data_IF_262980492064
#
_entry.id   IF_262980492064
#
_cell.length_a   1.000
_cell.length_b   1.000
_cell.length_c   1.000
_cell.angle_alpha   90.00
_cell.angle_beta   90.00
_cell.angle_gamma   90.00
#
_symmetry.space_group_name_H-M   'P 1'
#
loop_
_entity.id
_entity.type
_entity.pdbx_description
1 polymer ?
#
# COMPACT_ATOMS: atom_id res chain seq x y z
N UNK A 1 13.49 5.12 22.24
CA UNK A 1 12.31 4.70 23.21
C UNK A 1 10.77 5.44 23.59
N UNK A 2 11.37 6.37 23.98
CA UNK A 2 9.85 7.54 24.06
C UNK A 2 9.16 7.82 22.75
N UNK A 3 9.26 7.68 21.27
CA UNK A 3 8.92 7.71 20.46
C UNK A 3 7.51 6.65 20.53
N UNK A 4 8.17 5.48 20.53
CA UNK A 4 6.74 4.50 20.64
C UNK A 4 5.53 4.40 21.50
N UNK A 5 5.84 5.23 22.67
CA UNK A 5 5.05 5.02 23.92
C UNK A 5 3.71 6.21 23.16
N UNK A 6 3.97 7.38 22.75
CA UNK A 6 3.71 8.36 21.92
C UNK A 6 2.74 8.09 20.85
N UNK A 7 3.34 7.00 19.79
CA UNK A 7 2.80 6.50 18.59
C UNK A 7 1.66 5.94 18.69
N UNK A 8 1.46 4.54 20.17
CA UNK A 8 0.86 4.18 20.32
C UNK A 8 -0.43 5.09 20.75
N UNK A 9 -0.23 6.14 21.46
CA UNK A 9 -1.53 6.93 22.36
C UNK A 9 -2.00 7.16 21.33
N UNK A 10 -1.53 8.00 19.83
CA UNK A 10 -2.35 8.36 18.62
C UNK A 10 -2.96 7.55 18.06
N UNK A 11 -2.30 6.16 17.91
CA UNK A 11 -2.89 5.61 17.40
C UNK A 11 -4.54 4.50 18.01
N UNK A 12 -4.60 5.15 19.10
CA UNK A 12 -5.45 4.78 19.94
C UNK A 12 -7.00 5.45 19.85
N UNK A 13 -6.80 6.77 19.05
CA UNK A 13 -8.40 7.48 18.46
C UNK A 13 -8.40 6.79 17.37
N UNK A 14 -7.43 6.36 16.22
CA UNK A 14 -7.31 5.95 15.05
C UNK A 14 -8.09 4.59 14.78
N UNK A 15 -7.87 3.57 16.23
CA UNK A 15 -8.41 2.27 15.85
C UNK A 15 -9.98 2.81 16.29
N UNK A 16 -10.40 3.61 17.23
CA UNK A 16 -11.66 3.73 17.68
C UNK A 16 -12.39 4.11 16.69
N UNK A 17 -12.07 5.32 15.50
CA UNK A 17 -12.53 5.50 14.39
C UNK A 17 -12.64 4.13 13.47
N UNK A 18 -11.68 3.38 12.84
CA UNK A 18 -11.53 2.16 12.18
C UNK A 18 -12.57 1.01 12.40
N UNK A 19 -13.29 1.18 13.85
CA UNK A 19 -14.25 0.19 14.75
C UNK A 19 -15.57 0.50 13.97
N UNK A 20 -15.90 1.62 13.24
CA UNK A 20 -16.93 2.13 12.88
C UNK A 20 -17.03 1.70 11.18
N UNK A 21 -15.62 1.53 10.60
CA UNK A 21 -15.72 1.50 8.91
C UNK A 21 -14.97 -0.17 8.68
N UNK A 22 -14.01 -0.88 9.84
CA UNK A 22 -13.58 -2.26 9.57
C UNK A 22 -14.28 -2.78 10.76
N UNK A 23 -13.99 -4.66 9.96
CA UNK A 23 -14.69 -5.62 10.97
C UNK A 23 -14.00 -5.87 11.99
N UNK A 24 -14.52 -6.08 13.28
CA UNK A 24 -13.74 -6.54 14.64
C UNK A 24 -12.13 -7.91 14.23
N UNK A 25 -12.28 -8.39 13.19
CA UNK A 25 -11.27 -9.55 12.80
C UNK A 25 -10.35 -8.63 12.30
N UNK A 26 -10.14 -7.64 11.44
CA UNK A 26 -9.49 -6.85 10.84
C UNK A 26 -8.75 -5.59 12.18
N UNK A 27 -9.79 -5.53 12.92
CA UNK A 27 -9.20 -4.61 14.39
C UNK A 27 -7.81 -5.44 14.89
N UNK A 28 -8.46 -6.81 15.81
CA UNK A 28 -7.69 -7.66 15.99
C UNK A 28 -6.12 -7.87 15.38
N UNK A 29 -6.54 -8.44 14.37
CA UNK A 29 -5.26 -8.80 13.48
C UNK A 29 -4.14 -7.57 13.15
N UNK A 30 -4.45 -6.35 13.12
CA UNK A 30 -4.19 -4.86 12.93
C UNK A 30 -3.67 -4.53 14.58
N UNK A 31 -4.06 -5.03 15.76
CA UNK A 31 -3.42 -4.68 16.96
C UNK A 31 -2.48 -5.67 17.43
N UNK A 32 -2.52 -6.89 17.18
CA UNK A 32 -1.66 -8.30 17.28
C UNK A 32 -0.19 -7.94 16.40
N UNK A 33 -0.25 -7.57 15.24
CA UNK A 33 0.51 -6.13 14.25
C UNK A 33 1.33 -5.15 14.62
N UNK A 34 0.59 -4.52 15.00
CA UNK A 34 1.43 -3.53 15.66
C UNK A 34 1.90 -3.88 16.93
N UNK A 35 1.52 -4.33 17.95
CA UNK A 35 1.92 -5.18 19.33
C UNK A 35 3.46 -5.95 18.95
N UNK A 36 3.41 -6.72 18.01
CA UNK A 36 4.19 -7.62 16.73
C UNK A 36 5.46 -6.52 16.62
N UNK A 37 4.98 -5.63 16.08
CA UNK A 37 6.06 -4.77 15.29
C UNK A 37 6.58 -3.81 16.12
N UNK A 38 5.95 -3.59 17.21
CA UNK A 38 6.75 -2.44 18.46
C UNK A 38 7.72 -3.19 19.16
N UNK A 39 7.37 -4.64 19.66
CA UNK A 39 8.36 -5.66 20.11
C UNK A 39 9.73 -6.10 19.59
N UNK A 40 9.58 -6.02 17.63
CA UNK A 40 10.41 -5.63 17.30
C UNK A 40 11.18 -5.42 17.13
N UNK A 41 10.96 -4.06 16.95
CA UNK A 41 11.76 -2.57 17.12
C UNK A 41 12.63 -2.63 18.40
N UNK A 42 11.66 -2.96 19.44
CA UNK A 42 12.33 -3.00 21.06
C UNK A 42 13.87 -3.89 21.19
N UNK A 43 13.42 -5.12 20.19
CA UNK A 43 14.63 -6.61 20.92
C UNK A 43 15.37 -6.00 19.64
N UNK A 44 15.03 -5.87 18.60
CA UNK A 44 16.70 -5.84 17.24
C UNK A 44 17.10 -4.28 17.70
N UNK A 45 18.76 -4.38 18.11
CA UNK A 45 19.73 -3.88 18.07
C UNK A 45 19.39 -3.01 16.48
N UNK A 46 19.52 -1.82 16.70
CA UNK A 46 20.04 -0.75 15.43
C UNK A 46 21.38 -0.33 15.26
N UNK A 47 21.58 -1.32 14.07
CA UNK A 47 22.82 -0.93 13.91
C UNK A 47 22.67 -0.33 12.14
N UNK A 48 23.85 0.96 12.21
CA UNK A 48 23.93 1.73 10.94
C UNK A 48 24.48 0.80 9.90
N UNK A 49 23.97 0.38 8.83
CA UNK A 49 24.36 -0.06 7.68
C UNK A 49 24.97 0.63 6.63
N UNK A 50 24.37 1.86 6.69
CA UNK A 50 24.59 2.69 5.51
C UNK A 50 25.61 3.84 5.68
N UNK A 51 26.01 3.99 7.02
CA UNK A 51 27.99 4.68 7.18
C UNK A 51 27.46 6.39 6.63
N UNK A 52 26.06 6.50 7.43
CA UNK A 52 25.55 7.93 6.93
C UNK A 52 24.98 8.58 5.36
N UNK A 53 24.98 7.24 4.61
CA UNK A 53 24.67 7.80 3.41
C UNK A 53 23.05 7.75 3.35
N UNK A 54 22.27 9.23 3.35
CA UNK A 54 21.08 9.16 3.73
C UNK A 54 20.45 9.36 2.85
N UNK A 55 20.56 8.77 1.38
CA UNK A 55 19.82 8.99 0.00
C UNK A 55 20.03 7.27 0.29
N UNK A 56 21.40 6.23 0.45
CA UNK A 56 21.00 5.02 0.27
C UNK A 56 20.08 4.69 1.36
N UNK A 57 19.96 4.82 2.62
CA UNK A 57 19.02 4.42 3.85
C UNK A 57 18.03 5.24 3.35
N UNK A 58 17.14 6.06 2.43
CA UNK A 58 16.26 6.41 2.45
C UNK A 58 15.11 5.49 1.26
N UNK A 59 16.32 5.11 0.24
CA UNK A 59 16.10 3.92 -0.58
C UNK A 59 15.88 2.79 0.22
N UNK A 60 16.69 1.91 0.41
CA UNK A 60 16.68 0.96 1.36
C UNK A 60 15.89 0.41 2.22
N UNK A 61 15.95 1.51 2.73
CA UNK A 61 14.81 1.64 4.52
C UNK A 61 13.79 1.56 4.08
N UNK A 62 13.13 2.43 2.78
CA UNK A 62 11.76 2.55 2.28
C UNK A 62 11.25 1.51 1.75
N UNK A 63 11.85 0.08 1.01
CA UNK A 63 12.11 -0.42 0.19
C UNK A 63 11.61 -1.79 0.85
N UNK A 64 12.68 -2.22 1.76
CA UNK A 64 12.44 -3.13 3.40
C UNK A 64 11.32 -2.97 4.00
N UNK A 65 10.89 -1.42 4.70
CA UNK A 65 10.21 -1.11 5.31
C UNK A 65 8.60 -1.49 4.67
N UNK A 66 8.26 -1.17 3.41
CA UNK A 66 7.43 -0.88 2.64
C UNK A 66 7.07 -2.67 2.10
N UNK A 67 8.00 -3.63 1.70
CA UNK A 67 8.16 -4.58 1.71
C UNK A 67 7.42 -5.80 2.88
N UNK A 68 7.76 -5.31 3.83
CA UNK A 68 7.02 -6.04 5.51
C UNK A 68 5.93 -5.17 5.41
N UNK A 69 5.17 -3.89 5.60
CA UNK A 69 3.96 -3.44 5.56
C UNK A 69 3.63 -3.82 4.57
N UNK A 70 3.39 -4.06 3.22
CA UNK A 70 2.79 -4.66 2.64
C UNK A 70 2.25 -6.33 2.69
N UNK A 71 2.82 -7.13 3.18
CA UNK A 71 2.51 -8.72 3.33
C UNK A 71 1.49 -7.97 4.52
N UNK A 72 1.99 -7.65 5.71
CA UNK A 72 0.66 -7.06 6.66
C UNK A 72 -0.64 -6.40 6.22
N UNK A 73 -0.51 -6.04 5.11
CA UNK A 73 -1.68 -5.66 4.26
C UNK A 73 -2.57 -6.86 3.41
N UNK A 74 -1.55 -7.37 3.13
CA UNK A 74 -1.90 -8.73 2.16
C UNK A 74 -2.67 -9.38 2.91
N UNK A 75 -2.35 -9.87 4.34
CA UNK A 75 -3.00 -10.06 5.45
C UNK A 75 -3.72 -9.35 5.92
N UNK A 76 -4.49 -8.50 5.62
CA UNK A 76 -5.45 -7.70 5.70
C UNK A 76 -5.78 -7.25 7.05
N UNK A 77 -4.68 -6.22 7.49
CA UNK A 77 -4.13 -5.99 9.06
C UNK A 77 -3.66 -4.43 8.58
N UNK A 78 -3.29 -3.71 9.32
CA UNK A 78 -2.51 -2.56 9.29
C UNK A 78 -1.70 -2.81 10.51
N UNK A 79 -0.45 -1.75 10.24
CA UNK A 79 0.61 -1.99 11.88
C UNK A 79 0.31 -0.21 12.35
N UNK A 80 -0.81 0.19 12.15
CA UNK A 80 -1.43 1.73 12.44
C UNK A 80 -0.60 2.90 12.39
N UNK A 81 -0.71 3.94 12.95
CA UNK A 81 0.17 5.04 12.17
C UNK A 81 -0.98 5.55 10.83
N UNK A 82 0.03 6.49 9.83
CA UNK A 82 -0.75 6.74 8.67
C UNK A 82 -1.18 5.47 8.04
N UNK A 83 -0.68 4.18 7.95
CA UNK A 83 -1.13 2.98 7.18
C UNK A 83 -2.96 3.07 7.34
N UNK A 84 -3.40 3.08 9.05
CA UNK A 84 -4.33 2.88 9.24
C UNK A 84 -5.26 4.25 8.88
N UNK A 85 -4.68 5.11 8.72
CA UNK A 85 -5.18 6.56 8.31
C UNK A 85 -5.58 6.32 7.02
N UNK A 86 -4.70 5.60 6.30
CA UNK A 86 -4.65 5.45 4.64
C UNK A 86 -5.72 4.66 4.58
N UNK A 87 -5.94 3.68 4.74
CA UNK A 87 -7.20 2.49 5.42
C UNK A 87 -8.26 3.18 5.31
N UNK A 88 -8.74 3.92 6.51
CA UNK A 88 -9.71 4.52 6.66
C UNK A 88 -10.54 5.70 5.48
N UNK A 89 -9.28 5.86 4.99
CA UNK A 89 -9.94 6.97 3.84
C UNK A 89 -9.89 6.38 2.35
N UNK A 90 -9.03 5.46 2.29
CA UNK A 90 -9.82 4.23 1.07
C UNK A 90 -11.18 4.54 0.39
N UNK A 91 -11.93 4.33 1.47
CA UNK A 91 -13.59 4.02 1.45
C UNK A 91 -14.04 5.34 0.61
N UNK A 92 -13.59 6.35 0.84
CA UNK A 92 -13.96 7.92 0.64
C UNK A 92 -13.66 7.67 -1.11
N UNK A 93 -12.36 7.35 -1.22
CA UNK A 93 -11.63 7.08 -2.67
C UNK A 93 -11.53 6.26 -3.58
N UNK A 94 -12.53 4.96 -3.42
CA UNK A 94 -12.73 3.55 -4.36
C UNK A 94 -12.03 3.77 -5.24
N UNK A 95 -11.78 4.74 -6.49
CA UNK A 95 -11.06 4.89 -7.80
C UNK A 95 -9.59 4.72 -7.59
N UNK A 96 -9.22 5.15 -6.05
CA UNK A 96 -7.30 5.81 -6.33
C UNK A 96 -6.82 3.93 -5.30
N UNK A 97 -5.56 3.86 -6.09
CA UNK A 97 -5.09 2.45 -5.17
C UNK A 97 -4.60 2.74 -3.75
N UNK A 98 -4.78 2.19 -2.73
CA UNK A 98 -4.37 2.38 -1.72
C UNK A 98 -2.96 2.74 -1.45
N UNK A 99 -1.72 1.94 -2.15
CA UNK A 99 -0.49 2.69 -2.23
C UNK A 99 -0.43 4.13 -2.54
N UNK A 100 -1.49 4.81 -3.57
CA UNK A 100 -1.38 6.26 -3.59
C UNK A 100 -1.98 6.92 -2.56
N UNK A 101 -3.30 6.47 -1.69
CA UNK A 101 -3.23 6.99 -0.82
C UNK A 101 -2.52 7.33 0.03
N UNK A 102 -1.39 6.00 0.50
CA UNK A 102 -0.32 6.23 1.48
C UNK A 102 0.63 7.22 0.90
N UNK A 103 1.10 7.25 -0.12
CA UNK A 103 2.09 8.15 -1.06
C UNK A 103 1.51 9.74 -0.71
N UNK A 104 0.32 9.97 -1.02
CA UNK A 104 -0.59 11.08 -0.66
C UNK A 104 -0.59 11.88 0.96
N UNK A 105 -0.97 10.78 1.66
CA UNK A 105 -0.47 10.88 3.54
C UNK A 105 0.50 11.40 3.69
N UNK A 106 1.61 10.57 3.56
CA UNK A 106 2.88 11.06 3.62
C UNK A 106 3.96 12.00 2.91
N UNK A 107 3.30 12.54 1.90
CA UNK A 107 3.64 13.52 1.09
C UNK A 107 3.14 14.82 1.92
N UNK A 108 1.81 14.92 2.55
CA UNK A 108 1.42 15.77 3.43
C UNK A 108 2.45 16.06 4.73
N UNK A 109 2.75 14.80 5.18
CA UNK A 109 3.42 14.55 6.57
C UNK A 109 4.94 15.30 5.93
N UNK A 110 5.49 15.00 5.12
CA UNK A 110 6.59 15.37 4.47
C UNK A 110 6.97 17.03 4.39
N UNK A 111 5.84 17.63 3.62
CA UNK A 111 6.05 18.64 3.54
C UNK A 111 5.80 19.75 4.75
N UNK A 112 4.78 19.08 5.73
CA UNK A 112 4.81 19.74 6.72
C UNK A 112 6.01 19.41 7.69
N UNK A 113 6.71 18.21 7.88
CA UNK A 113 7.98 17.85 7.99
C UNK A 113 9.03 19.28 7.65
N UNK A 114 8.81 19.07 6.52
CA UNK A 114 9.77 20.52 6.11
C UNK A 114 10.02 21.67 7.19
N UNK A 115 8.73 21.76 7.35
CA UNK A 115 9.06 23.30 8.30
C UNK A 115 9.82 23.01 9.25
N UNK A 116 10.21 21.76 9.73
CA UNK A 116 10.52 21.59 11.09
C UNK A 116 12.08 20.71 11.06
N UNK A 117 12.32 19.89 10.32
CA UNK A 117 13.73 19.63 9.90
C UNK A 117 13.89 20.11 8.65
N UNK A 118 14.06 20.90 8.06
CA UNK A 118 14.53 21.66 7.07
C UNK A 118 14.30 20.68 5.39
N UNK A 119 14.80 21.79 4.48
CA UNK A 119 14.22 21.24 3.31
C UNK A 119 15.41 20.00 2.54
N UNK A 120 16.79 19.94 2.93
CA UNK A 120 17.79 18.84 2.98
C UNK A 120 16.78 17.79 3.63
N UNK A 121 16.17 17.38 4.66
CA UNK A 121 15.30 15.92 5.27
C UNK A 121 14.16 16.15 4.38
N UNK A 122 13.71 17.11 4.30
CA UNK A 122 12.63 16.93 3.24
C UNK A 122 12.71 15.88 2.08
N UNK A 123 13.99 16.36 1.63
CA UNK A 123 14.35 16.37 -0.20
C UNK A 123 14.47 14.54 -0.25
N UNK A 124 15.30 14.10 1.05
CA UNK A 124 15.12 12.26 1.23
C UNK A 124 14.46 11.41 1.34
N UNK A 125 13.26 12.22 2.27
CA UNK A 125 11.96 11.96 2.15
C UNK A 125 10.95 11.97 1.45
N UNK A 126 11.07 12.64 0.16
CA UNK A 126 10.37 12.60 -1.07
C UNK A 126 10.76 11.59 -1.38
N UNK A 127 12.01 11.04 -1.78
CA UNK A 127 12.37 10.22 -2.30
C UNK A 127 12.26 8.74 -1.65
N UNK A 128 12.22 8.85 -0.11
CA UNK A 128 11.32 7.45 0.27
C UNK A 128 10.21 7.51 0.23
N UNK A 129 9.35 8.28 0.26
CA UNK A 129 8.11 8.36 0.01
C UNK A 129 7.98 7.73 -1.63
N UNK A 130 8.16 8.19 -2.61
CA UNK A 130 8.37 7.64 -3.67
C UNK A 130 8.72 6.43 -4.02
N UNK A 131 9.95 5.77 -3.27
CA UNK A 131 10.23 4.43 -3.31
C UNK A 131 9.15 3.59 -2.69
N UNK A 132 8.75 3.53 -1.34
CA UNK A 132 7.42 3.36 -0.24
C UNK A 132 6.35 2.92 -1.25
N UNK A 133 6.16 3.53 -1.82
CA UNK A 133 4.58 3.98 -2.83
C UNK A 133 4.62 3.36 -4.01
N UNK A 134 6.11 2.68 -4.63
CA UNK A 134 5.90 1.94 -5.94
C UNK A 134 6.10 0.58 -5.35
N UNK A 135 7.22 -0.07 -4.03
CA UNK A 135 6.90 -1.32 -3.62
C UNK A 135 5.83 -1.33 -3.08
N UNK A 136 5.40 -0.77 -2.55
CA UNK A 136 3.44 -0.61 -1.64
C UNK A 136 2.78 -1.50 -3.03
N UNK A 137 2.87 -0.79 -3.88
CA UNK A 137 1.96 -0.63 -5.51
C UNK A 137 2.41 -2.01 -5.49
N UNK A 138 3.72 -2.89 -5.91
CA UNK A 138 3.95 -4.01 -6.64
C UNK A 138 3.79 -5.13 -5.64
N UNK A 139 3.79 -4.88 -3.98
CA UNK A 139 3.67 -5.82 -3.25
C UNK A 139 1.83 -6.33 -3.26
N UNK A 140 1.31 -4.89 -2.96
CA UNK A 140 -0.37 -5.06 -2.35
C UNK A 140 -1.25 -5.18 -3.91
N UNK A 141 -0.85 -4.84 -5.19
CA UNK A 141 -1.48 -5.52 -6.30
C UNK A 141 -1.13 -6.74 -6.99
N UNK A 142 -0.26 -6.93 -6.42
CA UNK A 142 0.89 -8.63 -6.93
C UNK A 142 1.12 -8.30 -8.27
N UNK A 143 1.97 -8.93 -9.14
CA UNK A 143 2.41 -9.54 -10.33
C UNK A 143 0.51 -9.87 -11.28
N UNK A 144 -0.34 -9.78 -10.36
CA UNK A 144 -1.75 -10.00 -11.62
C UNK A 144 -2.04 -8.62 -12.15
N UNK A 145 -1.22 -9.11 -13.39
CA UNK A 145 -1.80 -8.18 -15.08
C UNK A 145 -2.78 -8.52 -15.16
N UNK A 146 -4.20 -8.64 -15.04
CA UNK A 146 -5.30 -8.56 -16.08
C UNK A 146 -4.59 -8.62 -17.50
N UNK A 147 -4.42 -8.85 -18.16
CA UNK A 147 -4.84 -8.38 -20.00
C UNK A 147 -6.22 -8.46 -20.32
N UNK A 148 -6.60 -7.96 -20.96
CA UNK A 148 -7.97 -7.60 -21.68
C UNK A 148 -7.86 -7.83 -23.14
N UNK A 149 -8.00 -8.44 -23.94
CA UNK A 149 -7.64 -8.63 -25.35
C UNK A 149 -9.08 -8.47 -25.89
N UNK A 150 -9.14 -7.57 -26.44
CA UNK A 150 -10.61 -6.71 -27.57
C UNK A 150 -9.95 -7.90 -28.75
N UNK A 151 -11.29 -8.57 -29.12
CA UNK A 151 -10.81 -9.64 -31.13
C UNK A 151 -12.11 -9.15 -31.78
N UNK A 152 -11.41 -8.51 -32.87
CA UNK A 152 -13.20 -8.13 -33.39
C UNK A 152 -12.99 -8.91 -34.52
N UNK A 153 -13.61 -9.12 -34.99
CA UNK A 153 -13.97 -10.79 -35.68
C UNK A 153 -15.26 -11.46 -36.46
N UNK A 154 -15.41 -11.43 -37.71
CA UNK A 154 -16.95 -12.20 -38.11
C UNK A 154 -17.05 -13.33 -37.47
N UNK A 155 -15.69 -14.23 -37.41
CA UNK A 155 -16.02 -15.34 -36.99
C UNK A 155 -15.75 -15.82 -35.00
N UNK A 156 -16.44 -14.33 -34.37
CA UNK A 156 -16.28 -14.80 -32.83
C UNK A 156 -16.93 -15.44 -32.36
N UNK A 157 -18.06 -16.49 -32.85
CA UNK A 157 -18.32 -17.55 -31.95
C UNK A 157 -17.77 -18.86 -32.21
N UNK A 158 -16.75 -18.94 -32.98
CA UNK A 158 -16.28 -20.12 -33.73
C UNK A 158 -14.42 -19.44 -32.41
N UNK A 159 -14.20 -18.53 -32.48
CA UNK A 159 -13.34 -18.02 -31.46
C UNK A 159 -13.31 -18.13 -30.19
N UNK A 160 -14.58 -17.62 -29.38
CA UNK A 160 -15.10 -17.76 -28.33
C UNK A 160 -15.22 -19.47 -27.85
N UNK A 161 -15.77 -20.10 -29.01
CA UNK A 161 -15.61 -21.66 -28.11
C UNK A 161 -14.31 -21.96 -27.76
N UNK A 162 -13.23 -21.52 -28.89
CA UNK A 162 -11.66 -22.10 -28.64
C UNK A 162 -11.40 -21.52 -27.32
N UNK A 163 -11.57 -20.19 -27.05
CA UNK A 163 -11.05 -19.76 -26.05
C UNK A 163 -11.55 -20.31 -24.28
N UNK A 164 -12.82 -20.77 -24.54
CA UNK A 164 -13.58 -21.29 -23.64
C UNK A 164 -13.29 -23.04 -23.39
N UNK A 165 -13.03 -23.44 -24.31
CA UNK A 165 -12.64 -25.08 -24.08
C UNK A 165 -11.14 -25.61 -23.98
N UNK A 166 -10.26 -24.76 -24.88
CA UNK A 166 -8.81 -24.79 -25.08
C UNK A 166 -8.09 -24.35 -24.11
N UNK A 167 -8.53 -22.48 -23.91
CA UNK A 167 -7.84 -22.19 -22.37
C UNK A 167 -8.68 -21.82 -21.07
N UNK A 168 -10.06 -22.54 -21.35
CA UNK A 168 -10.49 -22.12 -19.82
C UNK A 168 -10.44 -20.69 -19.54
N UNK A 169 -10.77 -20.00 -20.32
CA UNK A 169 -10.72 -18.50 -19.82
C UNK A 169 -12.67 -18.06 -20.89
N UNK A 170 -12.62 -17.09 -19.69
CA UNK A 170 -13.99 -16.46 -19.62
C UNK A 170 -14.05 -15.64 -20.92
N UNK A 171 -14.74 -15.77 -21.77
CA UNK A 171 -14.93 -14.67 -22.43
C UNK A 171 -16.36 -13.69 -22.82
N UNK A 172 -16.32 -12.90 -23.02
CA UNK A 172 -17.61 -11.43 -22.69
C UNK A 172 -17.99 -11.24 -24.39
N UNK A 173 -18.56 -11.68 -25.07
CA UNK A 173 -19.26 -11.10 -25.96
C UNK A 173 -20.30 -9.69 -25.98
N UNK A 174 -19.56 -8.40 -26.58
CA UNK A 174 -20.26 -7.12 -26.68
C UNK A 174 -20.98 -7.38 -28.27
N UNK A 175 -22.10 -6.80 -27.79
CA UNK A 175 -22.52 -6.00 -29.48
C UNK A 175 -22.48 -4.82 -29.84
N UNK A 176 -21.59 -4.36 -31.15
CA UNK A 176 -21.29 -2.91 -31.20
C UNK A 176 -22.31 -3.10 -32.77
N UNK A 177 -22.69 -1.74 -32.59
CA UNK A 177 -23.14 -0.81 -33.75
C UNK A 177 -22.11 0.00 -34.52
N UNK A 178 -21.85 -0.08 -35.76
CA UNK A 178 -21.25 0.38 -36.63
C UNK A 178 -22.30 1.81 -36.58
N UNK A 179 -21.19 3.01 -36.95
CA UNK A 179 -21.71 4.16 -36.89
C UNK A 179 -21.04 4.89 -38.58
N UNK A 180 -21.83 4.00 -39.49
CA UNK A 180 -21.41 4.44 -41.28
C UNK A 180 -22.53 4.97 -41.68
#
# INVERSE_FOLDING_TARGET
RQMCIRDSLLNVPLFFMARKFHTREYLFRSLYAMITFSLALAVIPVTSVTHQDYLMAAILGGAFHVGGLGLVFLAGSSTGGTDLLSTLLHPLFPMMRLANIIGIVDGIIVVVGMLVFGVRTALYSIVAVFVTSKVMDGVTSGMRYAKIMYIISDQSAEIAEIILHQFERGVTALRGNGMY
#
